data_IF_704684536420
#
_entry.id   IF_704684536420
#
_cell.length_a   1.000
_cell.length_b   1.000
_cell.length_c   1.000
_cell.angle_alpha   90.00
_cell.angle_beta   90.00
_cell.angle_gamma   90.00
#
_symmetry.space_group_name_H-M   'P 1'
#
loop_
_entity.id
_entity.type
_entity.pdbx_description
1 polymer ?
#
# COMPACT_ATOMS: atom_id res chain seq x y z
N UNK A 1 16.93 -11.21 17.73
CA UNK A 1 15.68 -11.98 18.09
C UNK A 1 15.24 -12.77 17.27
N UNK A 2 15.04 -14.31 17.84
CA UNK A 2 14.82 -15.65 17.29
C UNK A 2 13.51 -16.15 17.26
N UNK A 3 12.87 -16.60 16.50
CA UNK A 3 11.41 -17.45 16.85
C UNK A 3 11.44 -18.67 15.93
N UNK A 4 10.95 -19.75 16.05
CA UNK A 4 11.00 -20.95 15.56
C UNK A 4 12.49 -20.97 14.66
N UNK A 5 11.85 -20.99 13.16
CA UNK A 5 12.79 -20.92 12.14
C UNK A 5 13.49 -19.21 11.78
N UNK A 6 12.87 -18.20 12.25
CA UNK A 6 12.98 -16.85 11.87
C UNK A 6 13.88 -16.23 12.76
N UNK A 7 14.50 -15.49 12.00
CA UNK A 7 15.69 -14.48 12.81
C UNK A 7 15.11 -13.06 12.58
N UNK A 8 14.92 -12.50 13.26
CA UNK A 8 14.18 -11.21 13.13
C UNK A 8 15.47 -10.05 13.79
N UNK A 9 15.80 -8.94 13.16
CA UNK A 9 16.67 -8.08 13.78
C UNK A 9 15.86 -7.25 14.56
N UNK A 10 16.25 -7.72 16.29
CA UNK A 10 15.90 -6.59 17.03
C UNK A 10 16.85 -5.62 17.42
N UNK A 11 16.96 -4.95 16.51
CA UNK A 11 18.07 -3.82 16.41
C UNK A 11 17.77 -2.61 16.97
N UNK A 12 18.31 -2.18 18.55
CA UNK A 12 17.63 -0.62 19.18
C UNK A 12 16.72 -1.10 19.93
N UNK A 13 17.37 -1.93 20.93
CA UNK A 13 16.48 -2.11 22.40
C UNK A 13 16.66 -0.62 22.94
N UNK A 14 17.72 0.15 23.28
CA UNK A 14 17.75 1.40 23.10
C UNK A 14 16.60 2.54 22.65
N UNK A 15 16.02 2.24 21.70
CA UNK A 15 15.20 2.77 20.97
C UNK A 15 13.50 2.79 21.26
N UNK A 16 13.37 1.27 21.68
CA UNK A 16 11.67 1.39 22.08
C UNK A 16 11.64 2.07 23.50
N UNK A 17 10.26 2.17 23.62
CA UNK A 17 9.92 2.69 25.20
C UNK A 17 9.79 1.70 26.34
N UNK A 18 9.78 2.67 27.58
CA UNK A 18 10.18 1.64 28.49
C UNK A 18 8.83 0.97 28.85
N UNK A 19 7.81 0.60 28.36
CA UNK A 19 6.96 -0.17 28.04
C UNK A 19 6.79 -0.56 26.50
N UNK A 20 7.40 -1.48 25.89
CA UNK A 20 7.31 -2.34 24.84
C UNK A 20 6.40 -3.66 24.89
N UNK A 21 5.68 -3.70 23.74
CA UNK A 21 4.69 -4.83 23.82
C UNK A 21 4.60 -5.05 22.29
N UNK A 22 4.58 -6.48 22.08
CA UNK A 22 4.63 -7.07 20.86
C UNK A 22 4.27 -8.64 21.05
N UNK A 23 3.28 -8.75 19.72
CA UNK A 23 2.44 -10.00 19.66
C UNK A 23 3.02 -10.58 18.39
N UNK A 24 3.33 -11.65 18.63
CA UNK A 24 3.84 -12.73 17.21
C UNK A 24 3.55 -13.51 16.38
N UNK A 25 2.82 -13.74 15.61
CA UNK A 25 2.19 -14.99 15.04
C UNK A 25 3.16 -16.07 14.68
N UNK A 26 2.48 -16.91 15.42
CA UNK A 26 3.98 -18.28 15.33
C UNK A 26 3.07 -19.72 14.42
N UNK A 27 3.69 -20.42 14.27
CA UNK A 27 2.63 -21.67 13.75
C UNK A 27 2.72 -22.98 14.38
N UNK A 28 3.30 -23.01 15.98
CA UNK A 28 2.42 -23.45 17.01
C UNK A 28 2.03 -23.12 18.41
N UNK A 29 1.39 -23.70 18.70
CA UNK A 29 1.15 -22.93 20.34
C UNK A 29 1.90 -22.79 21.38
N UNK A 30 2.84 -23.17 20.64
CA UNK A 30 4.15 -22.37 21.73
C UNK A 30 5.91 -22.71 21.27
N UNK A 31 6.16 -21.69 21.09
CA UNK A 31 7.20 -21.51 20.48
C UNK A 31 8.62 -20.87 21.72
N UNK A 32 9.85 -20.96 22.01
CA UNK A 32 10.78 -20.15 22.06
C UNK A 32 11.19 -18.99 21.90
N UNK A 33 11.12 -17.82 21.95
CA UNK A 33 11.30 -16.88 21.84
C UNK A 33 12.71 -16.68 22.38
N UNK A 34 14.05 -16.18 21.62
CA UNK A 34 15.25 -16.23 22.36
C UNK A 34 15.25 -14.73 21.71
N UNK A 35 16.03 -13.94 22.84
CA UNK A 35 16.77 -12.65 22.30
C UNK A 35 18.08 -12.71 22.76
N UNK A 36 18.57 -12.44 21.82
CA UNK A 36 20.20 -12.58 22.03
C UNK A 36 20.55 -10.80 21.82
N UNK A 37 21.78 -10.99 22.19
CA UNK A 37 22.78 -9.66 22.47
C UNK A 37 23.87 -9.71 22.73
N UNK A 38 25.35 -8.92 22.61
CA UNK A 38 26.27 -8.94 22.24
C UNK A 38 26.86 -9.31 23.99
N UNK A 39 26.21 -9.31 24.64
CA UNK A 39 26.46 -9.15 26.33
C UNK A 39 25.53 -10.72 26.94
N UNK A 40 24.49 -10.94 26.53
CA UNK A 40 23.45 -11.63 27.23
C UNK A 40 22.54 -12.00 26.36
N UNK A 41 21.53 -13.26 26.38
CA UNK A 41 20.36 -14.31 26.10
C UNK A 41 19.11 -14.67 26.59
N UNK A 42 18.10 -14.25 26.20
CA UNK A 42 17.19 -14.70 26.92
C UNK A 42 16.12 -15.74 26.38
N UNK A 43 16.12 -16.65 26.69
CA UNK A 43 14.44 -17.72 25.79
C UNK A 43 13.49 -17.79 26.93
N UNK A 44 12.29 -17.28 26.15
CA UNK A 44 10.98 -17.47 27.19
C UNK A 44 10.20 -18.02 26.09
N UNK A 45 9.43 -19.00 26.46
CA UNK A 45 8.59 -19.90 25.99
C UNK A 45 7.35 -19.01 25.68
N UNK A 46 6.62 -18.70 24.40
CA UNK A 46 5.22 -18.18 24.39
C UNK A 46 4.43 -18.95 23.88
N UNK A 47 3.29 -18.96 24.72
CA UNK A 47 1.90 -19.03 24.67
C UNK A 47 0.46 -18.65 23.74
N UNK A 48 0.22 -19.39 23.34
CA UNK A 48 -1.00 -17.93 22.36
C UNK A 48 -2.18 -17.68 23.74
N UNK A 49 -1.97 -16.65 23.12
CA UNK A 49 -2.83 -15.37 24.44
C UNK A 49 -2.53 -15.49 25.64
N UNK A 50 -1.08 -16.02 25.99
CA UNK A 50 0.19 -15.85 27.36
C UNK A 50 0.74 -14.89 26.98
N UNK A 51 0.72 -13.83 28.04
CA UNK A 51 2.17 -12.94 28.19
C UNK A 51 3.16 -13.67 28.58
N UNK A 52 4.50 -13.03 28.14
CA UNK A 52 6.00 -13.36 28.72
C UNK A 52 6.53 -11.73 28.62
N UNK A 53 6.61 -11.58 30.19
CA UNK A 53 6.98 -10.51 30.71
C UNK A 53 8.40 -10.68 31.22
N UNK A 54 9.37 -9.79 30.76
CA UNK A 54 10.70 -9.54 31.02
C UNK A 54 11.10 -8.44 31.10
N UNK A 55 12.06 -7.62 31.68
CA UNK A 55 12.91 -6.55 32.06
C UNK A 55 14.56 -6.41 30.91
N UNK A 56 14.70 -5.14 30.68
CA UNK A 56 15.51 -5.28 29.55
C UNK A 56 16.29 -3.83 30.72
N UNK A 57 17.78 -4.02 30.94
CA UNK A 57 17.97 -3.06 31.73
C UNK A 57 19.52 -2.04 30.66
N UNK A 58 18.62 -0.82 30.00
CA UNK A 58 19.41 -0.02 29.27
C UNK A 58 20.58 0.83 29.85
N UNK A 59 21.60 0.17 29.93
CA UNK A 59 22.89 0.89 30.72
C UNK A 59 23.17 2.11 30.03
N UNK A 60 22.88 2.33 28.79
CA UNK A 60 23.46 3.67 27.85
C UNK A 60 22.04 4.77 27.97
N UNK A 61 20.91 4.21 28.58
CA UNK A 61 19.89 5.07 28.69
C UNK A 61 19.49 5.26 30.15
N UNK A 62 20.44 4.77 31.08
CA UNK A 62 20.26 4.88 32.77
C UNK A 62 19.05 4.18 33.19
N UNK A 63 18.05 3.23 32.34
CA UNK A 63 16.52 3.01 32.58
C UNK A 63 16.59 1.51 32.32
N UNK A 64 15.44 0.98 32.47
CA UNK A 64 14.95 -0.55 32.29
C UNK A 64 13.64 -0.61 31.29
N UNK A 65 13.81 -1.56 30.23
CA UNK A 65 12.35 -1.50 29.67
C UNK A 65 11.72 -2.52 30.24
N UNK A 66 10.11 -2.59 30.44
CA UNK A 66 9.57 -3.73 30.51
C UNK A 66 9.09 -4.20 29.49
N UNK A 67 9.85 -5.46 29.09
CA UNK A 67 8.71 -5.95 27.24
C UNK A 67 7.61 -6.69 27.78
N UNK A 68 6.88 -7.17 27.00
CA UNK A 68 5.67 -7.91 27.23
C UNK A 68 5.45 -8.33 25.79
N UNK A 69 5.92 -9.82 25.81
CA UNK A 69 5.53 -10.93 24.45
C UNK A 69 4.52 -11.41 24.10
N UNK A 70 3.77 -11.61 23.57
CA UNK A 70 2.55 -12.60 23.34
C UNK A 70 2.36 -13.49 21.94
N UNK A 71 2.24 -14.35 21.53
CA UNK A 71 1.81 -15.02 20.32
C UNK A 71 -0.08 -15.27 20.35
N UNK A 72 -0.19 -15.59 18.87
CA UNK A 72 -0.85 -16.12 18.27
C UNK A 72 -0.86 -16.65 17.01
N UNK A 73 -1.79 -17.77 16.65
CA UNK A 73 -1.55 -18.00 15.75
C UNK A 73 -1.50 -18.16 14.02
N UNK A 74 -0.39 -18.02 13.33
CA UNK A 74 -0.47 -17.22 12.30
C UNK A 74 -1.31 -17.92 11.33
N UNK A 75 -2.22 -16.52 10.84
CA UNK A 75 -3.63 -17.09 9.51
C UNK A 75 -2.50 -16.64 8.91
N UNK A 76 -2.80 -17.44 7.77
CA UNK A 76 -2.34 -16.92 6.24
C UNK A 76 -3.55 -15.62 5.52
N UNK A 77 -2.58 -14.92 5.16
CA UNK A 77 -3.68 -13.55 4.44
C UNK A 77 -4.19 -13.83 3.78
N UNK A 78 -3.86 -14.57 2.70
CA UNK A 78 -4.54 -15.44 1.44
C UNK A 78 -5.08 -16.98 1.48
N UNK A 79 -5.48 -17.64 1.19
CA UNK A 79 -5.41 -18.76 0.54
C UNK A 79 -6.17 -18.91 -0.91
N UNK A 80 -5.88 -19.42 -1.64
CA UNK A 80 -6.33 -19.80 -3.22
C UNK A 80 -6.99 -20.99 -3.17
N UNK A 81 -8.18 -20.72 -3.92
CA UNK A 81 -8.44 -22.35 -3.42
C UNK A 81 -8.10 -22.46 -5.31
N UNK A 82 -8.20 -24.04 -5.98
CA UNK A 82 -8.42 -24.38 -7.92
C UNK A 82 -9.37 -23.57 -8.70
N UNK A 83 -10.27 -23.32 -7.80
CA UNK A 83 -11.23 -22.77 -8.76
C UNK A 83 -11.32 -20.94 -8.74
N UNK A 84 -10.44 -20.61 -7.24
CA UNK A 84 -10.12 -19.53 -7.81
C UNK A 84 -9.15 -19.07 -8.59
N UNK A 85 -7.83 -19.65 -8.69
CA UNK A 85 -6.65 -19.84 -9.85
C UNK A 85 -7.27 -19.87 -10.96
N UNK A 86 -8.07 -21.20 -11.27
CA UNK A 86 -8.40 -21.20 -12.51
C UNK A 86 -9.22 -19.90 -13.14
N UNK A 87 -9.68 -19.31 -12.35
CA UNK A 87 -10.36 -18.11 -12.39
C UNK A 87 -10.31 -16.99 -12.81
N UNK A 88 -9.03 -16.76 -12.03
CA UNK A 88 -8.09 -15.81 -12.28
C UNK A 88 -6.85 -15.39 -12.69
N UNK A 89 -6.61 -16.58 -13.19
CA UNK A 89 -4.93 -16.99 -13.62
C UNK A 89 -4.91 -16.22 -15.16
N UNK A 90 -3.94 -15.49 -15.37
CA UNK A 90 -3.52 -14.44 -16.49
C UNK A 90 -4.87 -13.31 -16.74
N UNK A 91 -5.45 -12.72 -15.94
CA UNK A 91 -6.43 -11.70 -15.51
C UNK A 91 -5.55 -10.20 -15.09
N UNK A 92 -6.38 -9.65 -15.29
CA UNK A 92 -6.34 -8.28 -14.74
C UNK A 92 -8.06 -7.68 -14.11
N UNK A 93 -8.21 -7.56 -13.03
CA UNK A 93 -9.52 -7.52 -12.38
C UNK A 93 -9.60 -5.88 -11.80
N UNK A 94 -10.69 -4.97 -12.58
CA UNK A 94 -10.52 -3.51 -11.46
C UNK A 94 -12.39 -4.02 -11.58
N UNK A 95 -12.30 -3.27 -10.17
CA UNK A 95 -13.93 -3.34 -9.63
C UNK A 95 -13.70 -2.34 -8.52
N UNK A 96 -15.56 -2.00 -7.78
CA UNK A 96 -15.30 -1.43 -6.61
C UNK A 96 -16.41 -1.78 -5.98
N UNK A 97 -15.89 -2.91 -4.77
CA UNK A 97 -16.62 -3.92 -3.79
C UNK A 97 -17.64 -3.14 -3.16
N UNK A 98 -19.02 -4.45 -3.33
CA UNK A 98 -19.85 -3.54 -2.04
C UNK A 98 -19.65 -3.01 -0.40
N UNK A 99 -18.67 -4.04 0.21
CA UNK A 99 -18.31 -3.99 1.36
C UNK A 99 -17.34 -2.52 1.37
N UNK A 100 -16.73 -2.56 0.32
CA UNK A 100 -15.38 -1.51 0.51
C UNK A 100 -16.22 -0.30 0.34
N UNK A 101 -17.33 -0.23 -0.52
CA UNK A 101 -18.03 0.86 -1.19
C UNK A 101 -18.73 1.69 0.62
N UNK A 102 -18.91 0.73 1.49
CA UNK A 102 -19.89 1.02 2.53
C UNK A 102 -18.79 1.73 3.58
N UNK A 103 -17.59 0.79 3.80
CA UNK A 103 -16.02 1.58 4.88
C UNK A 103 -15.73 2.84 3.99
N UNK A 104 -16.24 3.49 2.66
CA UNK A 104 -15.43 4.74 2.33
C UNK A 104 -16.47 5.77 2.51
N UNK A 105 -17.84 5.12 2.43
CA UNK A 105 -18.88 5.96 2.71
C UNK A 105 -18.78 6.43 4.50
N UNK A 106 -18.83 5.14 5.08
CA UNK A 106 -19.06 5.71 6.49
C UNK A 106 -17.35 6.70 6.65
N UNK A 107 -16.19 6.73 6.20
CA UNK A 107 -15.44 7.83 6.42
C UNK A 107 -15.99 8.97 6.25
N UNK A 108 -16.46 9.37 5.08
CA UNK A 108 -16.88 10.35 4.07
C UNK A 108 -18.00 11.20 5.70
N UNK A 109 -18.09 10.68 6.67
CA UNK A 109 -19.47 10.88 7.06
C UNK A 109 -18.40 11.29 8.53
N UNK A 110 -17.35 11.41 8.60
CA UNK A 110 -16.48 10.91 9.87
C UNK A 110 -15.82 12.77 9.81
N UNK A 111 -15.19 12.82 10.94
CA UNK A 111 -14.12 14.47 11.14
C UNK A 111 -13.05 14.12 10.15
N UNK A 112 -12.46 12.91 9.50
CA UNK A 112 -11.89 12.52 9.04
C UNK A 112 -11.80 12.70 7.45
N UNK A 113 -12.93 12.57 7.05
CA UNK A 113 -14.26 12.08 6.09
C UNK A 113 -14.00 13.96 5.23
N UNK A 114 -13.76 15.29 6.20
CA UNK A 114 -13.85 16.75 5.61
C UNK A 114 -12.36 16.83 5.20
N UNK A 115 -11.52 16.04 5.62
CA UNK A 115 -10.07 16.14 4.70
C UNK A 115 -10.13 15.73 3.03
N UNK A 116 -8.95 16.12 2.65
CA UNK A 116 -8.81 15.77 1.01
C UNK A 116 -8.98 13.96 0.69
N UNK A 117 -8.85 13.49 1.97
CA UNK A 117 -8.85 11.66 1.55
C UNK A 117 -10.02 11.40 1.49
N UNK A 118 -11.24 12.15 1.40
CA UNK A 118 -12.58 11.55 0.43
C UNK A 118 -12.59 12.76 -0.91
N UNK A 119 -13.03 12.15 -1.80
CA UNK A 119 -13.26 12.59 -3.30
C UNK A 119 -14.39 13.51 -3.08
N UNK A 120 -14.63 14.44 -3.47
CA UNK A 120 -15.71 16.05 -3.25
C UNK A 120 -16.49 16.18 -4.29
N UNK A 121 -15.61 15.99 -5.58
CA UNK A 121 -15.92 16.53 -6.50
C UNK A 121 -16.55 16.07 -7.88
N UNK A 122 -17.27 14.62 -7.55
CA UNK A 122 -18.36 14.37 -7.90
C UNK A 122 -19.57 14.29 -7.90
N UNK A 123 -20.86 14.19 -8.88
CA UNK A 123 -22.31 13.72 -8.51
C UNK A 123 -22.66 12.87 -7.67
N UNK A 124 -21.88 12.06 -7.46
CA UNK A 124 -21.77 10.71 -6.73
C UNK A 124 -21.90 10.87 -5.17
N UNK A 125 -21.02 11.81 -4.78
CA UNK A 125 -20.56 12.24 -4.04
C UNK A 125 -21.74 13.24 -2.73
N UNK A 126 -22.11 13.90 -3.89
CA UNK A 126 -23.41 15.17 -3.51
C UNK A 126 -24.60 13.95 -3.26
N UNK A 127 -25.21 12.75 -4.11
CA UNK A 127 -26.03 11.91 -3.31
C UNK A 127 -25.61 11.16 -2.46
N UNK A 128 -24.52 10.49 -1.90
CA UNK A 128 -23.82 10.09 -1.06
C UNK A 128 -24.48 10.75 0.36
N UNK A 129 -23.74 12.28 0.39
CA UNK A 129 -23.73 13.19 1.50
C UNK A 129 -25.61 13.52 1.64
N UNK A 130 -26.02 13.61 0.36
CA UNK A 130 -27.46 13.68 0.63
C UNK A 130 -28.47 12.72 1.64
N UNK A 131 -27.78 11.32 0.72
CA UNK A 131 -28.87 10.02 1.29
C UNK A 131 -27.94 9.60 3.07
N UNK A 132 -26.70 10.10 3.44
CA UNK A 132 -25.90 9.33 4.18
C UNK A 132 -26.10 10.49 5.99
N UNK A 133 -26.11 11.76 5.59
CA UNK A 133 -25.70 12.39 6.33
C UNK A 133 -27.04 12.29 7.77
N UNK A 134 -28.25 12.07 7.37
CA UNK A 134 -29.16 11.91 8.88
C UNK A 134 -28.51 10.74 9.34
N UNK A 135 -27.64 9.50 8.65
CA UNK A 135 -27.39 8.38 9.52
C UNK A 135 -25.81 8.52 10.05
N UNK A 136 -25.09 10.42 10.02
CA UNK A 136 -24.24 10.60 10.75
C UNK A 136 -23.78 10.31 12.09
N UNK A 137 -24.82 10.28 13.30
CA UNK A 137 -24.83 9.95 14.52
C UNK A 137 -24.98 8.32 14.95
N UNK A 138 -24.71 7.43 13.74
CA UNK A 138 -24.82 5.98 13.97
C UNK A 138 -23.44 5.21 14.59
N UNK A 139 -23.86 4.62 15.73
CA UNK A 139 -22.44 4.30 16.06
C UNK A 139 -21.31 3.59 15.29
N UNK A 140 -21.43 3.11 13.83
CA UNK A 140 -20.75 2.57 13.35
C UNK A 140 -20.08 4.12 12.88
N UNK A 141 -20.32 5.37 12.60
CA UNK A 141 -19.70 6.13 12.52
C UNK A 141 -18.53 6.64 13.58
N UNK A 142 -19.30 6.84 14.61
CA UNK A 142 -18.69 7.48 16.04
C UNK A 142 -17.21 6.62 16.43
N UNK A 143 -17.64 5.03 15.98
CA UNK A 143 -16.68 4.04 16.09
C UNK A 143 -15.44 4.46 15.19
N UNK A 144 -15.72 4.09 14.04
CA UNK A 144 -14.81 5.10 12.52
C UNK A 144 -13.97 5.98 13.05
N UNK A 145 -14.79 7.01 13.44
CA UNK A 145 -14.26 8.74 13.48
C UNK A 145 -13.24 8.15 14.55
N UNK A 146 -13.77 7.87 15.60
CA UNK A 146 -12.58 7.55 16.94
C UNK A 146 -11.38 6.64 16.27
N UNK A 147 -11.51 5.49 15.30
CA UNK A 147 -10.36 5.01 15.17
C UNK A 147 -9.20 5.84 14.00
N UNK A 148 -10.18 6.34 13.39
CA UNK A 148 -8.98 7.25 12.17
C UNK A 148 -8.59 8.66 12.48
N UNK A 149 -8.91 8.96 14.23
CA UNK A 149 -8.05 9.78 14.59
C UNK A 149 -7.03 9.79 15.66
N UNK A 150 -6.75 7.76 15.77
CA UNK A 150 -5.41 7.07 16.49
C UNK A 150 -4.38 7.45 15.54
N UNK A 151 -3.11 7.68 16.04
CA UNK A 151 -1.79 7.59 15.64
C UNK A 151 -1.47 6.80 14.71
N UNK A 152 -1.92 5.50 14.83
CA UNK A 152 -2.00 4.01 13.99
C UNK A 152 -2.17 4.14 12.31
N UNK A 153 -2.69 5.01 11.99
CA UNK A 153 -3.10 4.84 10.53
C UNK A 153 -4.04 4.29 10.44
N UNK A 154 -5.49 4.11 11.13
CA UNK A 154 -6.51 2.83 10.68
C UNK A 154 -7.01 3.16 9.53
N UNK A 155 -6.91 4.16 8.44
CA UNK A 155 -7.74 4.64 7.26
C UNK A 155 -7.44 3.64 6.13
N UNK A 156 -6.09 2.95 6.22
CA UNK A 156 -5.91 2.29 5.22
C UNK A 156 -6.04 0.86 5.24
N UNK A 157 -5.96 -0.04 7.04
CA UNK A 157 -6.35 -0.81 6.89
C UNK A 157 -7.35 -1.59 6.69
N UNK A 158 -8.32 -0.03 7.51
CA UNK A 158 -9.78 -0.86 7.62
C UNK A 158 -10.64 -0.45 6.24
N UNK A 159 -10.14 0.25 5.12
CA UNK A 159 -10.52 0.34 3.77
C UNK A 159 -10.21 -1.27 2.92
N UNK A 160 -8.87 -1.48 3.22
CA UNK A 160 -7.70 -2.69 2.33
C UNK A 160 -9.09 -3.91 2.98
N UNK A 161 -8.59 -4.19 4.53
CA UNK A 161 -9.66 -5.41 4.92
C UNK A 161 -11.39 -5.48 4.47
N UNK A 162 -11.82 -4.42 4.58
CA UNK A 162 -12.95 -4.44 3.99
C UNK A 162 -13.21 -5.32 2.90
N UNK A 163 -12.22 -5.84 1.95
CA UNK A 163 -12.30 -6.14 0.72
C UNK A 163 -12.58 -7.95 1.10
N UNK A 164 -12.12 -8.17 2.32
CA UNK A 164 -12.23 -9.59 2.63
C UNK A 164 -13.64 -10.17 3.11
N UNK A 165 -14.44 -9.02 2.38
CA UNK A 165 -15.69 -9.29 2.88
C UNK A 165 -17.05 -9.34 1.94
N UNK A 166 -17.85 -9.73 1.61
CA UNK A 166 -19.24 -9.99 1.12
C UNK A 166 -20.56 -9.92 2.08
N UNK A 167 -21.67 -9.53 1.48
CA UNK A 167 -22.95 -9.33 1.72
C UNK A 167 -23.34 -10.47 1.12
N UNK A 168 -24.13 -11.14 2.47
CA UNK A 168 -24.94 -12.28 2.15
C UNK A 168 -26.44 -12.32 2.82
N UNK A 169 -27.44 -12.07 2.30
CA UNK A 169 -28.19 -10.87 2.73
C UNK A 169 -27.99 -9.99 3.22
N UNK A 170 -28.81 -9.95 4.34
CA UNK A 170 -28.04 -9.49 5.49
C UNK A 170 -26.89 -8.80 6.54
N UNK A 171 -26.13 -10.05 6.21
CA UNK A 171 -25.08 -10.30 6.75
C UNK A 171 -23.52 -10.19 6.40
N UNK A 172 -22.74 -9.26 7.07
CA UNK A 172 -21.50 -9.30 6.08
C UNK A 172 -20.43 -10.43 6.38
N UNK A 173 -20.04 -11.55 5.62
CA UNK A 173 -19.53 -12.57 5.32
C UNK A 173 -18.10 -12.30 5.36
N UNK A 174 -17.28 -13.37 5.54
CA UNK A 174 -15.83 -13.30 4.86
C UNK A 174 -15.77 -13.87 3.07
N UNK A 175 -15.32 -13.33 2.14
CA UNK A 175 -15.39 -13.78 1.27
C UNK A 175 -13.81 -14.79 1.61
N UNK A 176 -14.49 -16.34 1.30
CA UNK A 176 -13.10 -16.81 1.53
C UNK A 176 -11.74 -16.96 0.82
N UNK A 177 -11.74 -15.96 0.19
CA UNK A 177 -10.00 -15.98 -0.70
C UNK A 177 -9.39 -15.21 0.35
N UNK A 178 -9.66 -14.34 1.34
CA UNK A 178 -8.88 -13.35 1.93
C UNK A 178 -9.20 -13.20 3.49
N UNK A 179 -8.40 -13.78 4.74
CA UNK A 179 -9.04 -13.23 6.33
C UNK A 179 -8.73 -12.18 6.50
N UNK A 180 -7.46 -11.03 5.63
CA UNK A 180 -7.18 -9.88 5.41
C UNK A 180 -6.32 -9.54 4.52
N UNK A 181 -6.64 -8.31 4.00
CA UNK A 181 -6.04 -7.66 2.51
C UNK A 181 -5.02 -6.74 2.87
N UNK A 182 -4.90 -5.44 4.60
CA UNK A 182 -4.02 -5.18 4.35
C UNK A 182 -2.92 -5.87 5.06
N UNK A 183 -1.90 -4.73 5.37
CA UNK A 183 -1.07 -5.54 6.57
C UNK A 183 -1.12 -5.72 8.16
N UNK A 184 0.07 -6.65 8.74
CA UNK A 184 0.57 -6.85 9.90
C UNK A 184 -0.68 -8.39 10.37
N UNK A 185 -1.18 -8.74 11.02
CA UNK A 185 -1.34 -9.87 11.66
C UNK A 185 -2.95 -10.33 11.69
N UNK A 186 -3.91 -9.31 11.80
CA UNK A 186 -5.18 -9.51 12.31
C UNK A 186 -6.17 -8.34 11.03
N UNK A 187 -7.31 -8.67 10.78
CA UNK A 187 -7.69 -8.17 9.99
C UNK A 187 -8.96 -6.48 10.80
N UNK A 188 -8.76 -5.95 10.53
CA UNK A 188 -8.56 -4.33 11.27
C UNK A 188 -10.03 -4.10 11.00
N UNK A 189 -10.74 -4.68 10.22
CA UNK A 189 -12.70 -4.28 9.59
C UNK A 189 -12.93 -5.18 10.84
N UNK A 190 -12.58 -6.74 10.93
CA UNK A 190 -13.21 -7.75 11.42
C UNK A 190 -14.50 -7.41 12.91
N UNK A 191 -13.59 -6.75 14.16
CA UNK A 191 -14.33 -6.68 14.79
C UNK A 191 -15.34 -5.37 14.85
N UNK A 192 -15.29 -4.90 13.74
CA UNK A 192 -16.55 -3.74 13.75
C UNK A 192 -17.53 -4.36 12.32
N UNK A 193 -17.87 -5.41 12.09
CA UNK A 193 -18.66 -5.91 10.99
C UNK A 193 -20.21 -6.13 11.40
N UNK A 194 -20.42 -6.43 12.24
CA UNK A 194 -21.97 -5.39 13.33
C UNK A 194 -22.57 -4.47 13.38
N UNK A 195 -21.44 -3.57 13.25
CA UNK A 195 -21.81 -1.94 13.88
C UNK A 195 -22.18 -1.48 11.74
N UNK A 196 -21.00 -2.22 10.86
CA UNK A 196 -21.44 -1.48 9.50
C UNK A 196 -22.91 -2.11 8.90
N UNK A 197 -22.70 -3.64 9.26
CA UNK A 197 -24.25 -4.20 9.33
C UNK A 197 -25.66 -3.90 9.47
N UNK A 198 -25.46 -3.01 10.86
CA UNK A 198 -26.57 -2.13 11.63
C UNK A 198 -26.59 -0.60 10.73
N UNK A 199 -25.60 0.11 10.25
CA UNK A 199 -25.47 1.09 9.31
C UNK A 199 -25.66 0.92 8.06
N UNK A 200 -25.58 -0.22 7.37
CA UNK A 200 -26.05 -0.40 6.26
C UNK A 200 -27.79 -0.73 5.94
N UNK A 201 -27.93 -1.58 7.09
CA UNK A 201 -29.30 -1.61 7.52
C UNK A 201 -30.17 -0.46 7.75
N UNK A 202 -29.99 0.31 8.42
CA UNK A 202 -30.86 1.41 8.78
C UNK A 202 -30.95 2.61 7.88
N UNK A 203 -29.72 2.61 6.84
CA UNK A 203 -29.19 3.57 5.95
C UNK A 203 -29.83 3.43 4.49
N UNK A 204 -30.27 2.42 4.57
CA UNK A 204 -30.39 1.57 2.70
C UNK A 204 -29.26 1.52 2.25
N UNK A 205 -28.20 1.83 2.64
CA UNK A 205 -27.17 1.31 2.29
C UNK A 205 -26.68 0.24 0.61
N UNK A 206 -27.70 -0.85 1.14
CA UNK A 206 -27.49 -2.09 0.19
C UNK A 206 -28.60 -2.04 -1.37
N UNK A 207 -29.76 -0.94 -1.10
CA UNK A 207 -30.33 -0.20 -1.86
C UNK A 207 -30.05 1.03 -2.45
N UNK A 208 -28.85 1.82 -2.20
CA UNK A 208 -28.24 2.82 -2.24
C UNK A 208 -27.34 2.31 -3.14
N UNK A 209 -26.67 1.44 -3.40
CA UNK A 209 -25.66 0.98 -3.59
C UNK A 209 -26.07 0.13 -5.13
N UNK A 210 -26.55 -0.78 -4.98
CA UNK A 210 -27.86 -1.56 -5.82
C UNK A 210 -28.24 -0.56 -7.05
N UNK A 211 -28.77 0.41 -6.56
CA UNK A 211 -29.05 1.99 -7.72
C UNK A 211 -27.92 2.59 -8.33
N UNK A 212 -26.68 2.44 -7.76
CA UNK A 212 -25.59 3.00 -8.53
C UNK A 212 -24.98 1.66 -9.27
N UNK A 213 -25.40 0.48 -9.24
CA UNK A 213 -24.35 -0.35 -9.68
C UNK A 213 -24.11 -0.11 -11.42
N UNK A 214 -24.92 0.55 -12.13
CA UNK A 214 -24.40 0.93 -13.37
C UNK A 214 -23.41 2.24 -13.22
N UNK A 215 -23.05 2.97 -12.37
CA UNK A 215 -22.44 4.14 -12.12
C UNK A 215 -20.88 3.38 -12.11
N UNK A 216 -21.16 2.65 -10.92
CA UNK A 216 -19.49 1.67 -10.58
C UNK A 216 -18.95 0.83 -11.43
N UNK A 217 -19.96 0.02 -12.58
CA UNK A 217 -19.85 -1.17 -14.09
C UNK A 217 -18.98 0.48 -15.10
N UNK A 218 -19.70 1.57 -15.18
CA UNK A 218 -19.59 2.19 -16.08
C UNK A 218 -18.17 3.18 -15.86
N UNK A 219 -17.55 3.03 -14.50
CA UNK A 219 -15.94 3.47 -13.83
C UNK A 219 -15.27 2.28 -14.27
N UNK A 220 -15.32 1.29 -13.89
CA UNK A 220 -14.98 0.06 -14.21
C UNK A 220 -14.38 -0.03 -15.65
N UNK A 221 -15.16 -0.10 -16.45
CA UNK A 221 -15.63 -0.08 -18.02
C UNK A 221 -14.12 1.09 -18.65
N UNK A 222 -15.21 2.28 -17.63
CA UNK A 222 -13.77 3.34 -18.46
C UNK A 222 -12.23 3.02 -17.82
N UNK A 223 -12.17 2.42 -16.71
CA UNK A 223 -10.77 2.11 -16.22
C UNK A 223 -9.87 1.22 -17.27
N UNK A 224 -10.77 -0.25 -18.19
CA UNK A 224 -10.43 -0.70 -18.33
C UNK A 224 -9.86 -0.52 -19.54
N UNK A 225 -10.97 -0.01 -20.24
CA UNK A 225 -10.54 0.68 -21.84
C UNK A 225 -9.42 2.00 -21.68
N UNK A 226 -9.30 3.00 -20.75
CA UNK A 226 -8.62 4.31 -20.71
C UNK A 226 -7.28 3.87 -20.13
N UNK A 227 -7.20 2.70 -19.13
CA UNK A 227 -5.48 2.79 -18.11
C UNK A 227 -5.32 0.91 -18.30
N UNK A 228 -4.31 0.71 -18.88
CA UNK A 228 -3.82 -0.43 -19.66
C UNK A 228 -3.10 -1.31 -18.99
N UNK A 229 -3.74 -1.77 -17.60
CA UNK A 229 -3.45 -2.36 -16.43
C UNK A 229 -2.36 -3.51 -16.77
N UNK A 230 -3.07 -4.28 -18.24
CA UNK A 230 -2.53 -5.36 -18.78
C UNK A 230 -0.95 -5.52 -18.91
N UNK A 231 -0.67 -4.03 -20.00
CA UNK A 231 -0.29 -3.78 -20.89
C UNK A 231 1.30 -3.36 -19.52
N UNK A 232 1.15 -2.94 -18.56
CA UNK A 232 1.59 -2.64 -17.17
C UNK A 232 2.61 -3.78 -16.74
N UNK A 233 1.38 -4.77 -16.19
CA UNK A 233 2.25 -5.87 -15.85
C UNK A 233 2.93 -6.38 -16.89
N UNK A 234 3.07 -6.30 -18.26
CA UNK A 234 3.49 -7.34 -19.03
C UNK A 234 5.00 -6.39 -19.19
N UNK A 235 4.83 -5.32 -18.90
CA UNK A 235 6.05 -4.06 -18.83
C UNK A 235 7.00 -4.59 -17.47
N UNK A 236 6.36 -4.48 -16.64
CA UNK A 236 6.75 -4.52 -14.96
C UNK A 236 7.38 -6.22 -15.33
N UNK A 237 6.83 -6.97 -15.62
CA UNK A 237 7.16 -8.59 -15.50
C UNK A 237 8.75 -8.90 -16.69
N UNK A 238 8.49 -8.52 -18.08
CA UNK A 238 9.65 -7.56 -18.41
C UNK A 238 11.21 -6.85 -18.27
N UNK A 239 10.82 -5.93 -17.33
CA UNK A 239 12.00 -5.24 -16.29
C UNK A 239 12.39 -5.98 -15.00
N UNK A 240 11.74 -6.62 -14.59
CA UNK A 240 11.51 -7.18 -13.04
C UNK A 240 11.28 -8.70 -13.20
N UNK A 241 12.34 -9.77 -13.82
CA UNK A 241 11.91 -11.08 -14.70
C UNK A 241 11.84 -12.04 -13.58
N UNK A 242 12.45 -11.62 -12.33
CA UNK A 242 12.57 -12.50 -11.05
C UNK A 242 10.99 -12.22 -10.21
N UNK A 243 10.21 -11.63 -10.60
CA UNK A 243 8.87 -11.17 -10.07
C UNK A 243 8.14 -11.45 -11.16
N UNK A 244 6.91 -12.45 -10.81
CA UNK A 244 5.68 -12.44 -11.41
C UNK A 244 4.39 -12.57 -10.81
N UNK A 245 3.07 -12.43 -11.44
CA UNK A 245 2.10 -12.22 -10.42
C UNK A 245 1.25 -13.02 -11.72
N UNK A 246 0.42 -14.19 -10.55
CA UNK A 246 -0.59 -14.78 -11.39
C UNK A 246 -2.08 -14.05 -11.82
N UNK A 247 -2.43 -13.02 -11.22
CA UNK A 247 -3.27 -11.93 -10.89
C UNK A 247 -2.84 -10.43 -10.80
N UNK A 248 -3.60 -9.48 -11.37
CA UNK A 248 -3.32 -8.30 -10.75
C UNK A 248 -5.18 -7.83 -10.53
N UNK A 249 -4.98 -6.81 -9.26
CA UNK A 249 -6.39 -6.52 -9.12
C UNK A 249 -6.15 -5.03 -8.49
N UNK A 250 -7.42 -4.06 -9.08
CA UNK A 250 -6.91 -2.95 -8.89
C UNK A 250 -8.50 -2.51 -8.52
N UNK A 251 -8.84 -2.33 -7.07
CA UNK A 251 -9.67 -2.12 -6.69
C UNK A 251 -9.63 -0.82 -6.17
N UNK A 252 -10.78 0.01 -6.33
CA UNK A 252 -11.40 1.33 -6.37
C UNK A 252 -12.27 1.53 -5.21
N UNK A 253 -12.67 2.93 -4.80
CA UNK A 253 -14.24 3.33 -4.44
C UNK A 253 -13.66 4.77 -5.49
N UNK A 254 -15.09 5.23 -6.24
CA UNK A 254 -15.22 6.91 -6.19
C UNK A 254 -15.06 8.17 -5.32
N UNK A 255 -14.82 7.48 -3.53
CA UNK A 255 -14.44 8.59 -2.87
C UNK A 255 -13.26 8.32 -2.32
N UNK A 256 -12.46 7.40 -2.94
CA UNK A 256 -10.89 7.59 -2.24
C UNK A 256 -10.74 8.85 -3.04
N UNK A 257 -10.34 9.94 -2.14
CA UNK A 257 -9.34 10.83 -2.48
C UNK A 257 -8.18 10.85 -3.02
N UNK A 258 -7.40 10.81 -2.19
CA UNK A 258 -5.43 10.79 -2.52
C UNK A 258 -4.38 9.43 -2.07
N UNK A 259 -5.32 8.74 -0.80
CA UNK A 259 -5.32 7.36 -0.43
C UNK A 259 -4.89 5.97 -1.05
N UNK A 260 -4.15 6.01 -1.72
CA UNK A 260 -3.25 4.63 -2.47
C UNK A 260 -3.07 4.01 -1.72
N UNK A 261 -2.83 2.52 -1.29
CA UNK A 261 -1.97 1.87 -1.06
C UNK A 261 -2.05 0.03 -1.65
N UNK A 262 -1.00 -0.73 -1.42
CA UNK A 262 -0.69 -2.08 -2.58
C UNK A 262 -0.10 -2.92 -1.63
N UNK A 263 -0.47 -4.08 -1.42
CA UNK A 263 -0.20 -5.53 -1.07
C UNK A 263 -0.45 -6.64 -2.26
N UNK A 264 0.38 -7.98 -1.97
CA UNK A 264 0.43 -9.11 -2.57
C UNK A 264 0.85 -10.07 -1.67
N UNK A 265 0.19 -10.91 -2.80
CA UNK A 265 -0.09 -12.38 -1.38
C UNK A 265 0.09 -13.24 -2.50
N UNK A 266 0.97 -14.53 -2.02
CA UNK A 266 1.15 -15.93 -2.20
C UNK A 266 0.91 -16.99 -1.64
N UNK A 267 0.16 -17.79 -2.34
CA UNK A 267 -0.08 -19.23 -2.00
C UNK A 267 -0.34 -20.56 -2.41
N UNK A 268 0.40 -21.64 -2.63
CA UNK A 268 -0.02 -22.36 -3.56
C UNK A 268 0.19 -22.58 -5.08
N UNK A 269 1.29 -21.48 -5.23
CA UNK A 269 2.09 -21.55 -6.25
C UNK A 269 0.97 -20.25 -7.57
N UNK A 270 0.59 -19.83 -6.44
CA UNK A 270 -0.57 -18.86 -7.53
C UNK A 270 -0.20 -17.45 -6.54
N UNK A 271 0.22 -16.54 -7.39
CA UNK A 271 0.47 -14.99 -6.81
C UNK A 271 -0.59 -14.15 -7.49
N UNK A 272 -0.83 -12.89 -6.41
CA UNK A 272 -1.90 -12.08 -6.46
C UNK A 272 -0.96 -10.61 -6.12
N UNK A 273 -0.94 -9.25 -7.15
CA UNK A 273 -0.53 -8.24 -6.65
C UNK A 273 -2.17 -6.87 -6.33
N UNK A 274 -2.33 -6.42 -5.53
CA UNK A 274 -3.52 -5.76 -5.49
C UNK A 274 -2.71 -4.13 -5.42
N UNK A 275 -3.38 -3.17 -6.05
CA UNK A 275 -3.60 -1.96 -6.08
C UNK A 275 -4.83 -1.94 -5.72
N UNK A 276 -4.97 -0.57 -4.34
CA UNK A 276 -5.98 0.02 -3.95
C UNK A 276 -6.00 1.63 -3.79
N UNK A 277 -6.80 1.92 -5.08
CA UNK A 277 -6.47 3.26 -5.43
C UNK A 277 -7.62 4.71 -5.74
N UNK A 278 -7.80 5.79 -5.69
CA UNK A 278 -8.79 6.46 -6.20
C UNK A 278 -9.19 6.23 -7.77
N UNK A 279 -10.00 6.72 -7.86
CA UNK A 279 -10.60 6.87 -9.39
C UNK A 279 -10.03 8.13 -9.97
N UNK A 280 -9.18 7.64 -10.93
CA UNK A 280 -8.72 8.81 -11.87
C UNK A 280 -9.48 9.87 -12.80
N UNK A 281 -10.17 10.23 -11.92
CA UNK A 281 -11.88 11.42 -12.85
C UNK A 281 -10.50 12.23 -14.22
N UNK A 282 -11.42 12.31 -15.17
CA UNK A 282 -10.92 13.30 -15.85
C UNK A 282 -11.39 14.74 -15.62
N UNK A 283 -10.68 15.62 -15.06
CA UNK A 283 -10.70 17.04 -14.84
C UNK A 283 -11.05 17.65 -16.02
N UNK A 284 -11.45 19.55 -15.86
CA UNK A 284 -11.56 20.21 -16.91
C UNK A 284 -10.76 20.40 -18.06
N UNK A 285 -9.60 20.69 -17.14
CA UNK A 285 -7.83 20.42 -17.75
C UNK A 285 -8.04 19.49 -18.97
N UNK A 286 -8.10 18.47 -18.17
CA UNK A 286 -8.00 17.14 -19.10
C UNK A 286 -8.75 16.97 -20.36
N UNK A 287 -9.45 17.27 -19.99
CA UNK A 287 -11.17 17.30 -21.49
C UNK A 287 -10.83 17.80 -22.33
N UNK A 288 -9.64 18.90 -22.57
CA UNK A 288 -9.37 19.62 -23.63
C UNK A 288 -8.04 19.40 -24.11
N UNK A 289 -7.32 18.66 -23.57
CA UNK A 289 -5.53 18.76 -23.79
C UNK A 289 -5.82 17.39 -24.36
N UNK A 290 -4.81 16.90 -25.14
CA UNK A 290 -4.75 15.87 -25.78
C UNK A 290 -4.89 14.41 -25.15
N UNK A 291 -5.25 13.39 -25.64
CA UNK A 291 -5.48 12.23 -25.04
C UNK A 291 -4.23 11.10 -24.15
N UNK A 292 -3.45 11.27 -25.38
CA UNK A 292 -2.12 10.59 -24.77
C UNK A 292 -1.88 11.50 -23.36
N UNK A 293 -1.71 12.72 -23.61
CA UNK A 293 -1.17 13.33 -21.98
C UNK A 293 -1.98 12.99 -20.81
N UNK A 294 -3.60 12.70 -21.16
CA UNK A 294 -4.64 11.97 -20.16
C UNK A 294 -4.52 10.96 -19.94
N UNK A 295 -4.08 10.41 -20.62
CA UNK A 295 -4.20 8.36 -20.70
C UNK A 295 -3.00 8.53 -19.56
N UNK A 296 -1.40 9.03 -19.86
CA UNK A 296 -0.72 9.33 -19.16
C UNK A 296 -0.99 9.33 -17.52
N UNK A 297 -1.22 10.31 -17.30
CA UNK A 297 -1.51 11.17 -15.99
C UNK A 297 -2.81 10.37 -15.34
N UNK A 298 -3.61 9.40 -15.79
CA UNK A 298 -4.57 8.89 -15.43
C UNK A 298 -3.90 7.64 -15.45
N UNK A 299 -3.07 7.28 -15.92
CA UNK A 299 -2.08 5.67 -15.55
C UNK A 299 -1.20 5.78 -14.12
N UNK A 300 -0.70 7.30 -14.02
CA UNK A 300 -0.22 7.29 -12.90
C UNK A 300 -0.24 6.53 -12.07
N UNK A 301 -1.27 6.71 -11.22
CA UNK A 301 -1.61 6.35 -9.85
C UNK A 301 -1.60 4.61 -9.66
N UNK A 302 -2.15 4.19 -10.47
CA UNK A 302 -1.92 2.67 -10.51
C UNK A 302 -1.04 1.71 -10.80
N UNK A 303 -0.27 2.68 -11.89
CA UNK A 303 1.42 2.22 -11.84
C UNK A 303 2.02 2.11 -10.62
N UNK A 304 1.81 3.10 -10.18
CA UNK A 304 2.77 3.90 -8.91
C UNK A 304 2.43 2.33 -7.92
N UNK A 305 1.20 2.26 -7.75
CA UNK A 305 0.71 1.06 -6.50
C UNK A 305 1.51 -0.04 -7.37
N UNK A 306 0.67 -0.69 -8.53
CA UNK A 306 1.18 -2.02 -9.00
C UNK A 306 2.64 -1.90 -9.12
N UNK A 307 3.61 -1.17 -9.12
CA UNK A 307 4.90 -1.26 -9.63
C UNK A 307 5.30 -1.61 -8.02
N UNK A 308 5.17 -1.27 -6.75
CA UNK A 308 6.03 -1.55 -5.65
C UNK A 308 5.89 -3.01 -5.11
N UNK A 309 4.93 -3.97 -5.80
CA UNK A 309 4.93 -5.26 -6.06
C UNK A 309 6.07 -6.02 -6.80
N UNK A 310 6.61 -5.28 -7.93
CA UNK A 310 7.67 -5.48 -8.39
C UNK A 310 9.26 -4.89 -7.99
N UNK A 311 8.89 -3.92 -7.68
CA UNK A 311 10.56 -3.21 -7.44
C UNK A 311 11.14 -3.25 -5.96
N UNK A 312 10.16 -3.32 -4.91
CA UNK A 312 10.20 -3.69 -3.53
C UNK A 312 11.21 -4.85 -3.58
N UNK A 313 11.05 -6.04 -4.02
CA UNK A 313 11.39 -7.51 -3.78
C UNK A 313 12.71 -6.96 -4.08
N UNK A 314 12.88 -6.73 -5.46
CA UNK A 314 14.13 -6.17 -6.21
C UNK A 314 15.22 -5.33 -5.31
N UNK A 315 14.57 -4.01 -4.46
CA UNK A 315 15.51 -3.51 -3.83
C UNK A 315 15.69 -3.91 -2.32
N UNK A 316 15.05 -5.13 -2.14
CA UNK A 316 15.17 -6.41 -0.68
C UNK A 316 16.15 -6.47 -0.70
N UNK A 317 16.63 -6.88 -2.28
CA UNK A 317 18.51 -7.73 -2.39
C UNK A 317 19.34 -6.66 -2.29
N UNK A 318 19.50 -5.52 -1.97
CA UNK A 318 20.18 -4.03 -1.99
C UNK A 318 20.18 -3.58 -0.75
N UNK A 319 19.90 -3.89 0.26
CA UNK A 319 19.49 -2.98 1.43
C UNK A 319 20.79 -2.90 1.92
N UNK A 320 22.03 -2.91 2.01
CA UNK A 320 23.08 -2.71 2.15
C UNK A 320 23.27 -1.40 1.72
N UNK A 321 23.69 -1.80 0.16
CA UNK A 321 23.81 -0.78 -0.65
C UNK A 321 23.19 0.18 -0.71
N UNK A 322 22.03 0.33 -0.87
CA UNK A 322 21.22 1.09 -0.50
C UNK A 322 21.42 2.12 0.88
N UNK A 323 20.98 1.46 2.08
CA UNK A 323 21.46 2.14 2.80
C UNK A 323 22.68 2.62 3.02
N UNK A 324 23.32 2.74 2.21
CA UNK A 324 25.19 3.62 2.32
C UNK A 324 25.16 4.56 1.28
N UNK A 325 23.69 4.29 0.20
CA UNK A 325 23.72 5.47 -0.83
C UNK A 325 22.79 6.54 -0.14
N UNK A 326 21.96 6.46 0.90
CA UNK A 326 21.13 6.82 1.12
C UNK A 326 21.52 7.53 2.47
N UNK A 327 22.49 7.19 3.61
CA UNK A 327 22.85 7.34 4.65
C UNK A 327 22.51 9.06 5.17
N UNK A 328 23.18 9.87 4.64
CA UNK A 328 22.13 11.18 5.02
C UNK A 328 20.92 11.56 3.64
N UNK A 329 19.83 11.31 4.74
CA UNK A 329 18.56 11.11 4.38
C UNK A 329 18.11 13.05 3.96
N UNK A 330 18.96 13.82 4.65
CA UNK A 330 18.80 15.39 4.67
C UNK A 330 19.17 16.07 3.27
N UNK A 331 19.70 14.66 2.33
CA UNK A 331 19.96 15.70 1.02
C UNK A 331 18.70 14.92 0.15
N UNK A 332 17.93 13.85 0.32
CA UNK A 332 16.96 13.04 -0.43
C UNK A 332 15.57 13.98 0.28
N UNK A 333 15.34 14.10 1.31
CA UNK A 333 14.05 14.51 1.68
C UNK A 333 13.86 15.71 2.43
N UNK A 334 12.86 16.86 2.08
CA UNK A 334 12.81 17.63 2.68
C UNK A 334 11.53 17.76 3.47
N UNK A 335 12.00 17.97 5.20
CA UNK A 335 11.36 17.90 6.57
C UNK A 335 10.22 18.86 6.06
N UNK A 336 8.97 18.48 7.03
CA UNK A 336 7.65 18.65 6.74
C UNK A 336 7.09 18.77 4.91
N UNK A 337 7.30 18.23 4.54
CA UNK A 337 6.91 17.77 3.29
C UNK A 337 6.35 16.11 3.46
N UNK A 338 5.39 15.81 2.41
CA UNK A 338 5.54 14.45 2.33
C UNK A 338 6.24 13.56 1.92
N UNK A 339 7.38 13.28 1.58
CA UNK A 339 8.73 12.89 1.48
C UNK A 339 9.57 12.79 3.05
N UNK A 340 8.89 13.52 3.93
CA UNK A 340 8.92 13.22 5.60
C UNK A 340 9.35 12.12 6.22
N UNK A 341 7.98 11.35 5.90
CA UNK A 341 7.41 10.36 5.98
C UNK A 341 7.96 8.82 5.35
N UNK A 342 9.70 9.30 4.52
CA UNK A 342 10.18 7.71 3.73
C UNK A 342 11.17 8.19 5.17
N UNK A 343 11.25 8.21 5.80
CA UNK A 343 12.79 8.39 6.70
C UNK A 343 13.46 7.44 7.58
N UNK A 344 13.37 6.56 6.40
CA UNK A 344 14.52 5.16 6.24
C UNK A 344 14.93 5.39 4.91
N UNK A 345 16.38 4.67 4.76
CA UNK A 345 16.99 4.55 3.72
C UNK A 345 16.47 4.04 2.44
N UNK A 346 15.85 2.60 2.99
CA UNK A 346 14.97 1.98 2.04
C UNK A 346 13.54 2.28 1.23
N UNK A 347 12.88 2.56 2.36
CA UNK A 347 11.52 2.96 1.72
C UNK A 347 11.34 4.46 1.05
N UNK A 348 12.84 5.39 1.03
CA UNK A 348 13.10 6.35 0.30
C UNK A 348 13.62 6.25 -0.79
N UNK A 349 14.78 4.98 -0.93
CA UNK A 349 15.17 5.00 -2.44
C UNK A 349 13.78 4.19 -3.13
N UNK A 350 12.69 3.30 -2.42
CA UNK A 350 11.80 2.28 -3.29
C UNK A 350 10.92 3.12 -4.14
N UNK A 351 11.13 4.68 -3.23
CA UNK A 351 9.95 5.38 -3.79
C UNK A 351 10.17 6.31 -4.58
N UNK A 352 11.87 6.82 -4.47
CA UNK A 352 12.31 7.06 -5.66
C UNK A 352 12.13 6.38 -7.13
N UNK A 353 12.54 5.02 -6.81
CA UNK A 353 12.24 4.36 -8.42
C UNK A 353 10.85 3.91 -8.58
N UNK A 354 9.70 3.97 -7.53
CA UNK A 354 8.80 4.24 -8.17
C UNK A 354 8.03 4.69 -9.25
N UNK A 355 8.77 6.52 -8.80
CA UNK A 355 8.69 7.39 -9.81
C UNK A 355 8.73 6.95 -11.10
N UNK A 356 10.35 6.95 -10.68
CA UNK A 356 11.44 6.51 -11.90
C UNK A 356 11.14 5.17 -12.58
N UNK A 357 10.11 4.64 -12.39
CA UNK A 357 9.73 3.66 -13.05
C UNK A 357 8.74 4.49 -13.75
N UNK A 358 7.82 5.03 -13.58
CA UNK A 358 6.70 5.81 -14.11
C UNK A 358 7.46 6.36 -15.38
N UNK A 359 8.55 7.04 -15.43
CA UNK A 359 9.32 8.05 -16.35
C UNK A 359 9.39 7.05 -17.48
N UNK A 360 9.83 5.71 -16.98
CA UNK A 360 10.74 5.05 -18.34
C UNK A 360 9.34 4.15 -18.45
N UNK A 361 8.31 3.64 -17.87
CA UNK A 361 6.84 3.63 -18.76
C UNK A 361 6.65 4.50 -19.99
N UNK A 362 6.43 5.55 -19.12
CA UNK A 362 6.07 7.25 -20.16
C UNK A 362 6.92 6.70 -21.62
N UNK A 363 8.65 6.79 -21.30
CA UNK A 363 9.72 6.57 -22.56
C UNK A 363 9.15 5.95 -23.51
N UNK A 364 8.29 4.58 -23.05
CA UNK A 364 8.16 3.46 -24.45
C UNK A 364 7.10 3.21 -24.59
N UNK A 365 6.04 3.98 -23.70
CA UNK A 365 4.64 3.63 -24.63
C UNK A 365 4.45 4.87 -25.28
N UNK A 366 4.62 6.10 -25.06
CA UNK A 366 4.52 7.73 -26.04
C UNK A 366 5.10 7.74 -26.30
N UNK A 367 5.00 8.94 -27.48
CA UNK A 367 6.29 9.52 -28.52
C UNK A 367 7.26 10.41 -27.37
N UNK A 368 8.32 10.86 -27.84
CA UNK A 368 8.70 11.41 -27.13
C UNK A 368 8.42 12.74 -26.93
N UNK A 369 7.44 13.43 -27.25
CA UNK A 369 6.75 14.82 -26.76
C UNK A 369 6.26 14.62 -26.07
N UNK A 370 5.09 13.72 -25.34
CA UNK A 370 4.18 13.64 -24.65
C UNK A 370 5.16 12.75 -23.54
N UNK A 371 6.27 11.45 -23.79
CA UNK A 371 6.85 11.20 -22.27
C UNK A 371 7.64 12.31 -21.86
N UNK A 372 8.20 13.57 -23.00
CA UNK A 372 9.10 14.62 -21.96
C UNK A 372 7.92 15.51 -21.04
N UNK A 373 6.59 15.86 -21.84
CA UNK A 373 5.92 16.44 -20.53
C UNK A 373 5.79 15.82 -19.14
N UNK A 374 5.43 14.42 -19.85
CA UNK A 374 4.68 14.19 -18.77
C UNK A 374 5.50 13.63 -17.48
N UNK A 375 7.58 13.31 -17.85
CA UNK A 375 8.63 13.23 -17.22
C UNK A 375 8.90 14.75 -16.41
N UNK A 376 8.32 15.90 -17.25
CA UNK A 376 8.69 16.88 -16.40
C UNK A 376 7.45 17.62 -15.45
N UNK A 377 6.58 17.07 -15.92
CA UNK A 377 4.85 17.53 -14.76
C UNK A 377 5.89 16.87 -13.68
N UNK A 378 6.08 15.28 -13.46
CA UNK A 378 6.35 14.36 -12.85
C UNK A 378 7.59 14.57 -11.92
N UNK A 379 8.60 14.96 -12.23
CA UNK A 379 9.59 15.81 -11.40
C UNK A 379 9.65 16.74 -10.76
N UNK A 380 8.72 17.80 -11.32
CA UNK A 380 8.14 19.01 -10.85
C UNK A 380 7.32 18.66 -9.19
N UNK A 381 6.35 17.77 -9.76
CA UNK A 381 5.60 17.30 -8.59
C UNK A 381 6.10 17.04 -7.28
N UNK A 382 7.22 15.89 -7.74
CA UNK A 382 8.37 15.38 -6.90
C UNK A 382 8.83 16.59 -6.18
N UNK A 383 9.27 17.04 -6.64
CA UNK A 383 10.83 17.94 -6.32
C UNK A 383 9.96 18.83 -5.13
N UNK A 384 8.91 19.84 -5.80
CA UNK A 384 8.29 21.14 -4.97
C UNK A 384 6.96 20.79 -3.87
N UNK A 385 6.45 19.64 -4.63
CA UNK A 385 5.36 19.51 -3.73
C UNK A 385 5.89 18.23 -2.86
N UNK A 386 5.82 17.20 -3.23
CA UNK A 386 6.26 15.87 -2.29
C UNK A 386 7.93 16.46 -1.77
N UNK A 387 8.45 17.05 -1.87
CA UNK A 387 10.14 17.45 -1.36
C UNK A 387 10.73 16.32 -1.37
N UNK A 388 10.98 15.34 -2.70
CA UNK A 388 12.18 14.75 -2.88
C UNK A 388 13.58 15.11 -3.68
N UNK A 389 14.33 15.55 -2.80
CA UNK A 389 14.55 17.09 -2.96
C UNK A 389 15.63 16.79 -4.82
N UNK A 390 16.19 15.50 -4.81
CA UNK A 390 17.37 15.07 -5.98
C UNK A 390 16.30 14.08 -6.64
N UNK A 391 15.24 14.37 -6.85
CA UNK A 391 14.41 13.61 -7.65
C UNK A 391 14.36 13.66 -9.38
N UNK A 392 14.89 15.15 -9.35
CA UNK A 392 15.02 15.50 -10.90
C UNK A 392 16.23 14.63 -11.41
N UNK A 393 17.30 14.72 -10.72
CA UNK A 393 18.63 14.42 -10.95
C UNK A 393 18.41 12.54 -10.94
N UNK A 394 17.68 11.97 -9.98
CA UNK A 394 18.22 10.78 -9.83
C UNK A 394 17.29 10.51 -11.22
N UNK A 395 15.80 10.75 -11.43
CA UNK A 395 14.84 10.44 -12.56
C UNK A 395 15.57 10.52 -13.97
N UNK A 396 16.34 11.66 -14.19
CA UNK A 396 16.57 12.02 -15.39
C UNK A 396 18.10 10.88 -15.40
N UNK A 397 19.23 10.65 -14.26
CA UNK A 397 19.96 9.39 -14.52
C UNK A 397 19.80 8.20 -14.49
N UNK A 398 18.15 7.80 -14.34
CA UNK A 398 17.61 6.33 -14.46
C UNK A 398 17.31 6.55 -15.64
N UNK A 399 16.82 7.41 -16.43
CA UNK A 399 16.51 7.28 -17.72
C UNK A 399 17.52 7.23 -18.83
N UNK A 400 18.30 7.72 -18.55
CA UNK A 400 19.89 7.57 -18.94
C UNK A 400 20.63 6.33 -19.01
N UNK A 401 20.29 5.70 -17.97
CA UNK A 401 20.96 4.24 -18.01
C UNK A 401 20.08 3.55 -18.61
N UNK A 402 18.56 3.38 -18.44
CA UNK A 402 17.58 3.08 -19.11
C UNK A 402 17.81 2.95 -20.52
N UNK A 403 18.24 4.17 -21.34
CA UNK A 403 18.40 4.35 -22.51
C UNK A 403 19.48 4.00 -23.44
N UNK A 404 20.66 3.70 -22.29
CA UNK A 404 22.00 3.74 -23.36
C UNK A 404 22.39 2.66 -22.55
N UNK A 405 21.32 1.21 -21.52
CA UNK A 405 21.60 0.20 -21.71
C UNK A 405 21.83 -0.85 -22.62
N UNK A 406 22.56 -1.77 -22.16
CA UNK A 406 22.95 -2.90 -23.09
C UNK A 406 21.81 -3.31 -23.94
N UNK A 407 21.90 -4.21 -25.31
CA UNK A 407 20.70 -5.35 -25.59
C UNK A 407 20.42 -5.90 -24.57
N UNK A 408 19.31 -6.57 -24.29
CA UNK A 408 18.74 -7.83 -23.22
C UNK A 408 19.11 -7.35 -21.72
N UNK A 409 19.07 -6.26 -21.35
CA UNK A 409 19.75 -5.36 -19.62
C UNK A 409 17.67 -4.96 -19.52
N UNK A 410 17.35 -5.27 -18.51
CA UNK A 410 16.57 -4.87 -17.71
C UNK A 410 16.55 -4.00 -17.14
N UNK A 411 15.42 -3.62 -16.10
CA UNK A 411 15.83 -2.43 -15.06
C UNK A 411 16.13 -2.50 -14.30
N UNK A 412 15.88 -4.28 -13.50
CA UNK A 412 16.55 -4.87 -12.66
C UNK A 412 18.35 -5.03 -12.38
N UNK A 413 18.57 -4.97 -14.03
CA UNK A 413 20.13 -5.31 -14.06
C UNK A 413 20.57 -4.18 -13.51
N UNK A 414 19.97 -2.82 -13.65
CA UNK A 414 20.50 -1.23 -13.57
C UNK A 414 20.88 -0.83 -12.24
N UNK A 415 19.92 -1.43 -11.24
CA UNK A 415 19.96 -1.52 -10.07
C UNK A 415 21.48 -0.83 -9.31
N UNK A 416 22.50 -1.69 -9.84
CA UNK A 416 23.54 -1.69 -8.92
C UNK A 416 24.33 -0.19 -9.27
N UNK A 417 24.09 0.14 -11.08
CA UNK A 417 24.52 1.42 -11.34
C UNK A 417 23.65 2.65 -10.79
N UNK A 418 22.28 2.31 -10.75
CA UNK A 418 21.23 3.72 -10.39
C UNK A 418 22.09 3.37 -8.38
N UNK A 419 22.11 2.64 -7.78
CA UNK A 419 22.51 2.70 -6.42
C UNK A 419 23.99 3.11 -6.02
N UNK A 420 25.11 3.35 -7.24
CA UNK A 420 26.41 3.49 -7.08
C UNK A 420 26.10 5.11 -7.28
N UNK A 421 25.38 5.92 -8.03
CA UNK A 421 25.24 7.29 -8.91
C UNK A 421 24.41 8.02 -7.60
N UNK A 422 23.49 7.12 -7.11
CA UNK A 422 22.64 8.21 -5.57
C UNK A 422 23.98 8.04 -4.90
N UNK A 423 24.75 7.05 -4.33
CA UNK A 423 25.91 6.72 -3.40
C UNK A 423 26.81 8.06 -3.47
N UNK A 424 27.27 8.28 -5.19
CA UNK A 424 27.98 9.36 -5.27
C UNK A 424 27.52 10.79 -5.43
N UNK A 425 26.69 10.68 -5.99
CA UNK A 425 25.54 11.94 -5.54
C UNK A 425 25.39 12.41 -4.41
N UNK A 426 24.77 11.60 -3.60
CA UNK A 426 24.69 11.97 -1.99
C UNK A 426 26.19 12.51 -0.74
N UNK A 427 26.92 12.26 -1.95
CA UNK A 427 28.47 12.61 -0.69
C UNK A 427 28.74 14.31 -1.80
N UNK A 428 28.04 14.96 -2.62
CA UNK A 428 28.11 16.22 -3.52
C UNK A 428 26.93 17.01 -2.49
#
# INVERSE_FOLDING_TARGET
>A
MNIEKEKGNFNGVNDIPKTFSYDLGTEHDMSILSLISEQDSIALLLKYGEKAVFQIIREAKGDTATCIFTSHKTIKAATFSHDYKTANTGKTIIEAPEVYELINIIFSLTDYGKTGAINKGTTYYQEVKKHFTPYASLSAVRTVDSLLKNPDNYYSPLKMDSYAFQFKGDKIEKFGVYDRVSWGSLNELEPYLSLLESFAKKSGFREFYKKHKSYYEDLENDFRKNIDVADMKVWLERQFPRTKYSAIKVIFSPLVGWNQSANSFSDNGFSEAQAHVDFPFITERQKTQNPAMTRGQRSKIVFTEINHSYLNPEAEEYVKEIAKAFSDLSVWITKGKPASTYNNTLPCFEEYMNYGLVTLYYSDIFDKTISEKLRVDLEENMVSFRGFQRFKEFDQEVLRLYKTRKSGQTVADLYPEIIDWAGNAGLK
#
